data_IF_833659857198
#
_entry.id   IF_833659857198
#
_cell.length_a   1.000
_cell.length_b   1.000
_cell.length_c   1.000
_cell.angle_alpha   90.00
_cell.angle_beta   90.00
_cell.angle_gamma   90.00
#
_symmetry.space_group_name_H-M   'P 1'
#
loop_
_entity.id
_entity.type
_entity.pdbx_description
1 polymer ?
#
# COMPACT_ATOMS: atom_id res chain seq x y z
N UNK A 1 -30.93 -6.64 1.04
CA UNK A 1 -30.45 -7.18 2.39
C UNK A 1 -29.14 -6.52 2.16
N UNK A 2 -28.65 -5.29 2.51
CA UNK A 2 -27.34 -4.70 2.48
C UNK A 2 -27.03 -4.79 4.41
N UNK A 3 -25.90 -5.94 4.29
CA UNK A 3 -25.46 -5.64 5.97
C UNK A 3 -24.70 -4.58 5.78
N UNK A 4 -25.19 -3.71 6.75
CA UNK A 4 -24.67 -2.84 8.04
C UNK A 4 -22.92 -3.56 8.21
N UNK A 5 -22.03 -3.33 7.87
CA UNK A 5 -21.03 -3.52 8.69
C UNK A 5 -20.74 -3.02 10.13
N UNK A 6 -21.04 -3.38 10.94
CA UNK A 6 -20.71 -3.04 12.08
C UNK A 6 -19.85 -2.34 12.74
N UNK A 7 -19.69 -0.91 12.58
CA UNK A 7 -18.82 0.31 12.53
C UNK A 7 -18.66 0.42 14.67
N UNK A 8 -18.81 -0.88 15.19
CA UNK A 8 -19.17 -0.87 16.99
C UNK A 8 -17.84 -1.47 17.26
N UNK A 9 -16.90 -1.52 16.62
CA UNK A 9 -15.44 -2.20 17.58
C UNK A 9 -14.43 -1.10 17.81
N UNK A 10 -14.65 0.15 17.27
CA UNK A 10 -13.65 1.23 17.03
C UNK A 10 -14.06 2.30 18.01
N UNK A 11 -15.11 2.29 18.29
CA UNK A 11 -16.07 2.96 19.79
C UNK A 11 -16.08 2.68 21.08
N UNK A 12 -15.59 1.82 20.98
CA UNK A 12 -15.12 0.92 22.68
C UNK A 12 -13.81 1.34 22.93
N UNK A 13 -13.03 0.94 22.30
CA UNK A 13 -11.51 1.31 22.09
C UNK A 13 -11.30 2.87 23.00
N UNK A 14 -11.78 3.87 21.66
CA UNK A 14 -11.85 5.14 22.50
C UNK A 14 -12.01 5.62 23.12
N UNK A 15 -13.53 5.08 23.96
CA UNK A 15 -13.93 5.74 25.17
C UNK A 15 -12.88 4.81 26.32
N UNK A 16 -12.41 3.57 26.48
CA UNK A 16 -11.05 2.86 27.10
C UNK A 16 -10.07 4.07 27.51
N UNK A 17 -9.61 4.11 26.29
CA UNK A 17 -7.70 4.20 26.04
C UNK A 17 -7.55 5.61 25.28
N UNK A 18 -6.71 7.02 25.61
CA UNK A 18 -6.48 7.73 24.99
C UNK A 18 -5.29 7.43 24.27
N UNK A 19 -5.44 7.76 22.69
CA UNK A 19 -5.42 7.18 21.60
C UNK A 19 -4.89 8.07 20.97
N UNK A 20 -3.34 8.68 20.32
CA UNK A 20 -2.68 9.25 19.52
C UNK A 20 -2.38 8.79 17.57
N UNK A 21 -3.42 9.27 17.40
CA UNK A 21 -3.82 8.50 16.02
C UNK A 21 -2.22 9.67 14.77
N UNK A 22 -1.36 8.51 14.07
CA UNK A 22 -0.72 9.58 13.32
C UNK A 22 -0.81 8.92 12.08
N UNK A 23 -0.32 9.53 10.80
CA UNK A 23 -0.37 9.06 9.89
C UNK A 23 0.61 9.90 8.69
N UNK A 24 1.98 9.08 8.69
CA UNK A 24 2.65 9.40 7.29
C UNK A 24 2.43 9.36 6.45
N UNK A 25 2.71 10.23 5.18
CA UNK A 25 2.75 9.95 3.92
C UNK A 25 3.77 11.49 3.02
N UNK A 26 3.79 10.92 1.73
CA UNK A 26 4.41 11.92 1.41
C UNK A 26 3.54 12.85 0.59
N UNK A 27 3.27 13.96 1.24
CA UNK A 27 2.11 15.07 0.28
C UNK A 27 2.70 15.01 -0.32
N UNK A 28 3.19 15.32 -1.21
CA UNK A 28 3.32 15.88 -2.82
C UNK A 28 3.34 14.46 -3.51
N UNK A 29 2.64 15.32 -4.39
CA UNK A 29 2.12 14.02 -5.33
C UNK A 29 3.30 13.76 -6.46
N UNK A 30 3.99 14.48 -7.15
CA UNK A 30 4.96 14.19 -7.91
C UNK A 30 5.89 13.40 -7.61
N UNK A 31 6.28 13.80 -5.56
CA UNK A 31 7.40 13.31 -5.13
C UNK A 31 7.21 11.85 -4.70
N UNK A 32 6.25 11.54 -4.58
CA UNK A 32 5.11 10.37 -4.13
C UNK A 32 5.57 9.74 -5.21
N UNK A 33 5.05 9.72 -6.49
CA UNK A 33 4.76 9.22 -7.95
C UNK A 33 6.56 8.90 -8.44
N UNK A 34 7.50 9.98 -8.48
CA UNK A 34 8.80 8.88 -8.74
C UNK A 34 9.80 8.25 -7.57
N UNK A 35 9.23 8.34 -5.91
CA UNK A 35 9.44 7.52 -5.28
C UNK A 35 8.73 5.81 -5.63
N UNK A 36 7.74 5.83 -6.07
CA UNK A 36 6.78 4.32 -6.42
C UNK A 36 7.78 4.09 -7.68
N UNK A 37 8.00 5.15 -8.29
CA UNK A 37 8.35 4.39 -9.46
C UNK A 37 9.65 3.95 -9.51
N UNK A 38 10.27 4.47 -8.58
CA UNK A 38 11.99 4.16 -8.72
C UNK A 38 12.34 2.93 -7.65
N UNK A 39 11.28 2.80 -6.46
CA UNK A 39 10.84 1.40 -6.00
C UNK A 39 10.30 0.28 -6.84
N UNK A 40 9.33 0.22 -7.60
CA UNK A 40 9.46 -0.79 -8.53
C UNK A 40 10.82 -0.76 -9.67
N UNK A 41 11.28 -0.02 -9.93
CA UNK A 41 12.55 0.05 -10.89
C UNK A 41 13.20 -1.40 -9.98
N UNK A 42 13.84 -0.67 -9.01
CA UNK A 42 14.74 -1.23 -7.66
C UNK A 42 14.33 -2.62 -7.38
N UNK A 43 13.20 -3.39 -7.20
CA UNK A 43 12.46 -4.56 -7.10
C UNK A 43 12.02 -5.44 -8.16
N UNK A 44 12.52 -4.88 -9.60
CA UNK A 44 12.33 -5.90 -11.00
C UNK A 44 13.94 -6.16 -10.83
N UNK A 45 14.57 -5.13 -10.70
CA UNK A 45 16.20 -5.38 -10.84
C UNK A 45 16.66 -6.12 -9.73
N UNK A 46 16.10 -5.99 -8.44
CA UNK A 46 16.62 -7.28 -7.03
C UNK A 46 15.77 -8.74 -7.33
N UNK A 47 15.00 -8.86 -8.58
CA UNK A 47 14.40 -10.12 -8.72
C UNK A 47 13.18 -10.12 -8.05
N UNK A 48 12.16 -9.40 -8.34
CA UNK A 48 10.96 -9.70 -8.23
C UNK A 48 10.06 -10.53 -9.41
N UNK A 49 10.93 -10.86 -9.99
CA UNK A 49 10.33 -11.94 -11.28
C UNK A 49 10.77 -13.07 -10.69
N UNK A 50 11.97 -13.75 -9.97
CA UNK A 50 12.04 -14.93 -9.95
C UNK A 50 11.65 -14.84 -8.45
N UNK A 51 11.08 -14.09 -7.60
CA UNK A 51 10.55 -14.40 -6.25
C UNK A 51 9.45 -14.74 -6.69
N UNK A 52 8.17 -14.17 -7.93
CA UNK A 52 7.13 -14.65 -8.05
C UNK A 52 7.27 -15.98 -8.44
N UNK A 53 7.99 -16.27 -9.62
CA UNK A 53 8.35 -17.45 -10.42
C UNK A 53 8.42 -18.71 -8.96
N UNK A 54 9.12 -18.02 -8.01
CA UNK A 54 9.53 -19.23 -7.13
C UNK A 54 8.50 -19.66 -6.22
N UNK A 55 7.80 -18.55 -6.28
CA UNK A 55 6.55 -18.62 -5.41
C UNK A 55 5.20 -19.59 -5.67
N UNK A 56 5.16 -19.30 -7.38
CA UNK A 56 4.02 -19.71 -8.39
C UNK A 56 4.62 -21.10 -8.68
N UNK A 57 5.82 -21.85 -8.60
CA UNK A 57 6.34 -22.79 -8.89
C UNK A 57 6.43 -23.78 -7.08
N UNK A 58 6.68 -23.62 -5.98
CA UNK A 58 6.64 -24.18 -5.04
C UNK A 58 5.28 -24.35 -4.15
N UNK A 59 3.99 -23.36 -4.08
CA UNK A 59 2.30 -23.35 -4.09
C UNK A 59 2.17 -23.99 -4.97
N UNK A 60 1.14 -24.81 -4.81
CA UNK A 60 0.12 -24.91 -5.72
C UNK A 60 -0.93 -23.89 -5.10
N UNK A 61 -1.36 -22.55 -5.83
CA UNK A 61 -1.75 -21.48 -5.54
C UNK A 61 -3.26 -21.99 -6.26
N UNK A 62 -4.25 -21.61 -5.29
CA UNK A 62 -5.94 -21.44 -5.83
C UNK A 62 -6.05 -20.22 -6.64
N UNK A 63 -6.87 -19.87 -7.72
CA UNK A 63 -7.07 -19.44 -8.52
C UNK A 63 -7.75 -18.04 -7.57
N UNK A 64 -8.49 -18.54 -6.32
CA UNK A 64 -9.09 -17.28 -5.40
C UNK A 64 -7.27 -16.72 -4.98
N UNK A 65 -6.32 -17.53 -4.44
CA UNK A 65 -5.46 -17.21 -3.08
C UNK A 65 -5.40 -15.08 -3.34
N UNK A 66 -5.03 -14.71 -2.51
CA UNK A 66 -5.11 -13.17 -2.26
C UNK A 66 -3.84 -12.78 -2.80
N UNK A 67 -2.92 -13.74 -2.74
CA UNK A 67 -1.16 -12.93 -3.62
C UNK A 67 -1.47 -12.71 -5.30
N UNK A 68 -2.62 -13.75 -6.01
CA UNK A 68 -2.66 -13.72 -7.03
C UNK A 68 -2.97 -12.63 -7.67
N UNK A 69 -3.90 -11.49 -6.81
CA UNK A 69 -4.38 -10.24 -7.10
C UNK A 69 -3.57 -9.11 -6.57
N UNK A 70 -2.39 -9.39 -5.37
CA UNK A 70 -1.77 -8.43 -4.97
C UNK A 70 -1.03 -7.82 -5.98
N UNK A 71 -0.80 -6.37 -5.79
CA UNK A 71 0.25 -4.97 -6.62
C UNK A 71 1.54 -5.80 -6.90
N UNK A 72 1.53 -5.72 -8.15
CA UNK A 72 3.16 -5.86 -8.62
C UNK A 72 3.15 -7.26 -8.69
N UNK A 73 2.52 -8.33 -7.91
CA UNK A 73 2.45 -9.93 -8.41
C UNK A 73 1.47 -10.46 -9.59
N UNK A 74 0.33 -9.94 -9.29
CA UNK A 74 -0.63 -9.97 -10.49
C UNK A 74 0.11 -9.35 -11.92
N UNK A 75 0.60 -8.26 -12.27
CA UNK A 75 1.70 -8.17 -13.24
C UNK A 75 2.20 -9.08 -13.21
N UNK A 76 3.22 -9.28 -12.26
CA UNK A 76 4.35 -10.46 -13.13
C UNK A 76 4.11 -11.55 -13.49
N UNK A 77 3.08 -12.20 -12.92
CA UNK A 77 1.92 -13.59 -13.49
C UNK A 77 2.17 -13.20 -14.59
N UNK A 78 1.29 -12.31 -14.90
CA UNK A 78 0.77 -12.00 -16.37
C UNK A 78 2.24 -12.17 -17.31
N UNK A 79 3.11 -11.43 -16.83
CA UNK A 79 4.32 -11.65 -17.76
C UNK A 79 4.85 -12.61 -17.61
N UNK A 80 4.95 -13.73 -16.76
CA UNK A 80 5.46 -15.01 -16.52
C UNK A 80 4.39 -16.00 -17.28
N UNK A 81 3.23 -15.52 -17.24
CA UNK A 81 2.38 -16.39 -18.27
C UNK A 81 2.75 -15.65 -19.90
N UNK A 82 3.62 -15.10 -20.07
CA UNK A 82 3.41 -14.67 -21.48
C UNK A 82 1.67 -13.33 -22.16
N UNK A 83 1.09 -13.55 -20.87
CA UNK A 83 0.26 -12.60 -21.69
C UNK A 83 0.72 -11.27 -21.88
N UNK A 84 1.90 -10.63 -21.10
CA UNK A 84 2.57 -9.15 -21.08
C UNK A 84 3.87 -9.18 -21.84
N UNK A 85 4.24 -8.01 -22.17
CA UNK A 85 6.03 -7.51 -22.25
C UNK A 85 6.12 -7.45 -21.04
N UNK A 86 7.72 -7.80 -21.07
CA UNK A 86 8.38 -6.54 -19.88
C UNK A 86 8.25 -5.34 -19.89
N UNK A 87 8.21 -4.41 -20.96
CA UNK A 87 7.24 -2.70 -20.45
C UNK A 87 5.87 -2.80 -20.75
N UNK A 88 4.90 -3.48 -20.79
CA UNK A 88 4.04 -3.61 -20.02
C UNK A 88 3.84 -4.01 -18.70
N UNK A 89 4.89 -5.13 -18.26
CA UNK A 89 4.91 -4.96 -16.40
C UNK A 89 5.33 -4.35 -15.89
N UNK A 90 6.42 -3.35 -16.31
CA UNK A 90 6.83 -1.82 -15.79
C UNK A 90 5.52 -1.10 -15.65
N UNK A 91 4.85 -1.11 -16.86
CA UNK A 91 4.02 0.55 -17.02
C UNK A 91 2.69 -0.07 -16.28
N UNK A 92 1.97 -1.18 -16.38
CA UNK A 92 1.33 -1.62 -15.60
C UNK A 92 1.14 -2.00 -14.11
N UNK A 93 2.12 -2.27 -13.53
CA UNK A 93 2.84 -2.61 -11.92
C UNK A 93 2.96 -1.07 -11.86
N UNK A 94 3.66 -0.08 -12.01
CA UNK A 94 3.47 1.27 -11.37
C UNK A 94 1.86 2.08 -11.73
N UNK A 95 1.31 1.88 -12.95
CA UNK A 95 0.13 2.26 -12.46
C UNK A 95 -0.96 1.73 -11.69
N UNK A 96 -0.74 0.44 -11.51
CA UNK A 96 -1.70 -0.57 -9.87
C UNK A 96 -0.50 0.79 -8.70
N UNK A 97 0.28 0.04 -8.45
CA UNK A 97 1.08 0.98 -7.75
C UNK A 97 0.52 2.52 -7.32
N UNK A 98 0.62 3.58 -8.17
CA UNK A 98 -0.02 4.48 -8.10
C UNK A 98 -1.57 4.51 -7.99
N UNK A 99 -2.36 3.53 -7.82
CA UNK A 99 -4.00 3.87 -7.92
C UNK A 99 -3.89 3.35 -6.68
N UNK A 100 -2.97 1.99 -6.02
CA UNK A 100 -2.80 2.00 -4.79
C UNK A 100 -2.88 2.81 -3.98
N UNK A 101 -1.66 3.47 -4.03
CA UNK A 101 -1.20 4.52 -3.01
C UNK A 101 -2.80 5.65 -2.96
N UNK A 102 -3.06 6.04 -4.02
CA UNK A 102 -4.18 6.76 -4.43
C UNK A 102 -5.25 6.65 -3.28
N UNK A 103 -6.00 5.03 -3.69
CA UNK A 103 -6.70 4.89 -2.81
C UNK A 103 -6.12 4.74 -0.84
N UNK A 104 -5.37 4.72 -0.63
CA UNK A 104 -4.76 4.53 0.77
C UNK A 104 -4.68 5.86 0.97
N UNK A 105 -4.56 7.08 0.50
CA UNK A 105 -4.74 8.24 0.88
C UNK A 105 -5.83 8.69 1.34
N UNK A 106 -6.99 8.58 0.26
CA UNK A 106 -8.10 8.98 0.39
C UNK A 106 -8.85 7.92 1.56
N UNK A 107 -8.03 6.92 2.05
CA UNK A 107 -9.22 6.20 2.97
C UNK A 107 -8.58 6.72 4.03
N UNK A 108 -7.02 7.40 4.13
CA UNK A 108 -6.45 8.00 5.28
C UNK A 108 -7.17 9.14 5.75
N UNK A 109 -7.30 10.15 4.41
CA UNK A 109 -8.12 11.27 4.86
C UNK A 109 -9.58 10.89 5.41
N UNK A 110 -10.34 10.30 5.07
CA UNK A 110 -11.78 9.57 5.86
C UNK A 110 -11.62 9.30 7.24
N UNK A 111 -10.31 9.59 7.70
CA UNK A 111 -10.33 8.78 9.36
C UNK A 111 -10.87 9.86 10.13
N UNK A 112 -11.23 10.34 11.29
CA UNK A 112 -11.76 11.65 12.20
C UNK A 112 -10.73 11.43 13.18
N UNK A 113 -10.40 12.61 13.55
CA UNK A 113 -8.91 12.40 14.68
C UNK A 113 -7.92 12.06 14.22
N UNK A 114 -7.44 12.19 12.97
CA UNK A 114 -5.98 11.67 12.14
C UNK A 114 -5.30 12.79 12.06
N UNK A 115 -3.84 12.58 13.07
CA UNK A 115 -3.16 13.60 12.63
C UNK A 115 -2.22 13.30 11.58
N UNK A 116 -2.25 14.07 10.64
CA UNK A 116 -1.80 13.89 9.16
C UNK A 116 0.06 14.64 9.12
N UNK A 117 0.92 14.05 8.93
CA UNK A 117 1.93 14.62 8.61
C UNK A 117 2.75 14.52 7.62
N UNK A 118 3.75 15.40 7.14
CA UNK A 118 4.54 14.96 6.22
C UNK A 118 5.67 13.95 6.00
N UNK A 119 6.32 13.05 5.51
CA UNK A 119 7.42 11.76 5.21
C UNK A 119 8.51 13.10 6.30
N UNK A 120 8.88 13.97 5.68
CA UNK A 120 10.13 15.02 6.42
C UNK A 120 9.87 15.59 7.54
N UNK A 121 8.31 15.54 7.99
CA UNK A 121 8.35 16.32 9.38
C UNK A 121 8.85 15.80 10.75
N UNK A 122 9.67 14.76 10.67
CA UNK A 122 10.01 14.21 11.99
C UNK A 122 10.31 14.99 12.98
N UNK A 123 10.31 16.26 12.99
CA UNK A 123 10.46 17.19 14.36
C UNK A 123 9.00 17.76 15.02
N UNK A 124 8.46 17.48 13.90
CA UNK A 124 6.62 17.61 14.09
C UNK A 124 5.54 16.98 14.67
N UNK A 125 6.33 15.43 14.05
CA UNK A 125 5.93 14.46 14.80
C UNK A 125 6.35 13.93 15.76
N UNK A 126 8.02 14.18 15.93
CA UNK A 126 8.22 13.90 17.85
C UNK A 126 7.73 14.94 18.29
N UNK A 127 7.11 16.37 17.88
CA UNK A 127 6.95 17.22 19.07
C UNK A 127 5.51 16.71 19.40
N UNK A 128 4.49 16.03 18.03
CA UNK A 128 3.42 15.42 18.54
C UNK A 128 3.05 14.62 19.39
N UNK A 129 3.46 13.79 19.32
CA UNK A 129 3.84 12.61 20.20
C UNK A 129 4.48 12.76 21.79
N UNK A 130 5.42 13.91 21.87
CA UNK A 130 5.66 13.93 23.46
C UNK A 130 4.61 15.34 24.16
N UNK A 131 3.95 16.23 22.95
CA UNK A 131 2.55 16.50 23.67
C UNK A 131 1.60 15.55 24.30
N UNK A 132 1.53 14.26 23.40
CA UNK A 132 0.25 13.29 24.10
C UNK A 132 0.78 12.89 25.11
N UNK A 133 2.11 12.37 25.41
CA UNK A 133 2.54 11.68 26.71
C UNK A 133 2.49 12.69 27.84
#
# INVERSE_FOLDING_TARGET
MSEQINSGSNSTLFNEYNIHQIAIYDQDREMLHKRIENRLSIMLNDGLIEEVKGLVNRYTLKEQHPILSAVNYKQTINYLEGLIDREDLFNKALYASRQLAKRQITWIRSWDDLNIFNINSQREIEKSIRNFI
#
